data_IF_171773194142
#
_entry.id   IF_171773194142
#
_cell.length_a   1.000
_cell.length_b   1.000
_cell.length_c   1.000
_cell.angle_alpha   90.00
_cell.angle_beta   90.00
_cell.angle_gamma   90.00
#
_symmetry.space_group_name_H-M   'P 1'
#
loop_
_entity.id
_entity.type
_entity.pdbx_description
1 polymer ?
#
# COMPACT_ATOMS: atom_id res chain seq x y z
N UNK A 1 20.56 27.08 -48.02
CA UNK A 1 19.71 27.46 -47.01
C UNK A 1 19.22 26.35 -45.94
N UNK A 2 18.99 25.05 -46.20
CA UNK A 2 18.80 23.98 -45.55
C UNK A 2 19.61 23.91 -44.75
N UNK A 3 20.68 23.61 -44.83
CA UNK A 3 22.08 23.21 -43.78
C UNK A 3 22.37 24.32 -42.64
N UNK A 4 21.66 25.27 -42.84
CA UNK A 4 21.45 26.68 -41.80
C UNK A 4 20.30 26.36 -41.14
N UNK A 5 19.18 25.67 -41.54
CA UNK A 5 18.06 24.96 -40.84
C UNK A 5 18.36 23.82 -39.63
N UNK A 6 19.17 22.67 -40.27
CA UNK A 6 19.30 22.06 -39.41
C UNK A 6 20.31 22.34 -38.65
N UNK A 7 21.04 22.77 -38.37
CA UNK A 7 22.01 23.48 -37.11
C UNK A 7 21.53 24.01 -36.31
N UNK A 8 20.32 24.76 -37.01
CA UNK A 8 19.32 25.22 -35.24
C UNK A 8 18.40 24.43 -34.89
N UNK A 9 18.00 23.43 -35.74
CA UNK A 9 17.34 22.87 -34.95
C UNK A 9 18.06 21.81 -34.43
N UNK A 10 19.27 21.09 -34.94
CA UNK A 10 20.25 20.51 -33.53
C UNK A 10 20.33 21.90 -32.48
N UNK A 11 21.10 22.93 -32.46
CA UNK A 11 21.38 23.69 -31.01
C UNK A 11 19.73 23.60 -30.26
N UNK A 12 18.73 24.03 -30.92
CA UNK A 12 17.30 24.20 -30.38
C UNK A 12 16.91 22.81 -29.71
N UNK A 13 17.18 21.24 -30.12
CA UNK A 13 17.02 20.77 -29.82
C UNK A 13 18.05 19.88 -28.20
N UNK A 14 19.33 20.34 -28.30
CA UNK A 14 20.46 20.37 -27.51
C UNK A 14 20.18 21.42 -26.12
N UNK A 15 19.48 22.47 -26.14
CA UNK A 15 19.36 23.20 -25.59
C UNK A 15 18.02 22.88 -24.40
N UNK A 16 16.92 22.21 -25.68
CA UNK A 16 16.44 21.50 -25.12
C UNK A 16 16.56 20.45 -24.09
N UNK A 17 17.24 19.93 -24.46
CA UNK A 17 17.92 18.79 -23.47
C UNK A 17 18.44 19.09 -22.33
N UNK A 18 19.01 20.37 -22.23
CA UNK A 18 20.11 20.63 -21.66
C UNK A 18 18.85 21.07 -20.25
N UNK A 19 17.75 21.92 -20.57
CA UNK A 19 16.80 22.13 -19.83
C UNK A 19 16.63 21.57 -19.57
N UNK A 20 16.31 20.37 -19.81
CA UNK A 20 15.42 19.31 -19.53
C UNK A 20 16.25 18.53 -18.15
N UNK A 21 17.14 18.85 -18.63
CA UNK A 21 18.27 17.78 -17.33
C UNK A 21 18.32 18.38 -16.42
N UNK A 22 18.78 19.59 -16.46
CA UNK A 22 18.88 21.09 -15.16
C UNK A 22 17.16 20.88 -14.74
N UNK A 23 16.24 20.80 -15.27
CA UNK A 23 15.10 20.37 -14.57
C UNK A 23 14.49 19.31 -13.38
N UNK A 24 15.27 17.88 -13.94
CA UNK A 24 15.41 16.76 -13.74
C UNK A 24 16.36 16.92 -12.40
N UNK A 25 17.69 17.44 -12.57
CA UNK A 25 18.43 17.60 -11.67
C UNK A 25 17.86 18.64 -10.18
N UNK A 26 16.84 19.73 -10.54
CA UNK A 26 16.61 20.43 -9.80
C UNK A 26 15.43 19.84 -8.75
N UNK A 27 14.93 18.77 -9.91
CA UNK A 27 13.59 18.31 -8.95
C UNK A 27 14.19 17.09 -7.67
N UNK A 28 15.75 16.75 -8.10
CA UNK A 28 16.02 15.60 -7.66
C UNK A 28 16.42 16.24 -5.77
N UNK A 29 15.63 15.34 -5.12
CA UNK A 29 16.17 15.61 -3.64
C UNK A 29 14.85 16.68 -3.22
N UNK A 30 13.72 17.34 -3.87
CA UNK A 30 12.70 17.55 -3.64
C UNK A 30 11.99 16.49 -2.49
N UNK A 31 11.39 17.13 -1.44
CA UNK A 31 10.70 15.91 -0.74
C UNK A 31 8.77 16.01 -0.18
N UNK A 32 8.18 15.49 0.04
CA UNK A 32 7.07 15.45 0.25
C UNK A 32 6.93 14.46 1.38
N UNK A 33 5.42 15.08 2.34
CA UNK A 33 4.92 14.22 3.00
C UNK A 33 3.72 13.49 3.05
N UNK A 34 4.11 12.49 3.30
CA UNK A 34 2.43 11.27 2.95
C UNK A 34 2.35 10.67 4.16
N UNK A 35 0.72 11.02 4.57
CA UNK A 35 0.50 10.56 5.62
C UNK A 35 -0.45 8.97 4.68
N UNK A 36 -0.34 8.15 5.65
CA UNK A 36 -0.74 6.56 4.94
C UNK A 36 -1.58 6.18 6.45
N UNK A 37 -2.81 5.83 5.95
CA UNK A 37 -3.58 5.01 7.19
C UNK A 37 -3.67 4.14 6.83
N UNK A 38 -3.67 3.09 8.23
CA UNK A 38 -3.94 1.62 8.13
C UNK A 38 -5.74 1.72 8.71
N UNK A 39 -6.40 0.81 8.00
CA UNK A 39 -8.21 0.37 8.62
C UNK A 39 -7.76 -1.40 7.98
N UNK A 40 -8.69 -2.33 8.88
CA UNK A 40 -8.95 -3.41 8.30
C UNK A 40 -10.24 -3.65 8.28
N UNK A 41 -10.92 -4.25 9.01
CA UNK A 41 -12.52 -4.52 9.46
C UNK A 41 -13.29 -3.37 9.55
N UNK A 42 -14.44 -3.42 8.76
CA UNK A 42 -15.70 -2.82 8.70
C UNK A 42 -17.21 -3.28 9.35
N UNK A 43 -17.73 -2.61 9.96
CA UNK A 43 -18.70 -3.04 10.60
C UNK A 43 -20.04 -2.17 11.12
N UNK A 44 -21.60 -2.44 11.48
CA UNK A 44 -22.22 -1.42 11.63
C UNK A 44 -21.79 -0.65 13.17
N UNK A 45 -21.06 -1.33 13.88
CA UNK A 45 -20.58 -1.27 15.22
C UNK A 45 -19.16 -1.59 15.29
N UNK A 46 -18.33 -1.11 16.25
CA UNK A 46 -17.09 -1.47 16.59
C UNK A 46 -16.95 -1.95 17.95
N UNK A 47 -16.68 -3.47 17.60
CA UNK A 47 -15.63 -3.90 19.06
C UNK A 47 -14.32 -4.13 19.18
N UNK A 48 -14.09 -3.79 18.27
CA UNK A 48 -12.22 -4.15 18.64
C UNK A 48 -11.65 -2.88 18.11
N UNK A 49 -10.00 -2.83 18.45
CA UNK A 49 -8.97 -1.60 18.12
C UNK A 49 -8.92 -1.90 16.59
N UNK A 50 -9.23 -3.14 15.69
CA UNK A 50 -9.20 -3.29 14.09
C UNK A 50 -10.05 -3.07 13.69
N UNK A 51 -11.57 -2.76 14.14
CA UNK A 51 -12.72 -2.74 13.13
C UNK A 51 -13.52 -1.35 13.37
N UNK A 52 -13.24 -0.87 12.37
CA UNK A 52 -13.78 0.76 12.18
C UNK A 52 -15.59 0.68 11.84
N UNK A 53 -16.60 1.23 12.30
CA UNK A 53 -18.12 1.37 12.69
C UNK A 53 -17.94 2.13 10.89
N UNK A 54 -19.16 2.03 9.88
CA UNK A 54 -19.44 2.49 8.78
C UNK A 54 -19.12 4.03 8.96
N UNK A 55 -20.31 4.36 9.74
CA UNK A 55 -20.64 5.63 10.32
C UNK A 55 -19.07 6.77 10.40
N UNK A 56 -18.51 5.83 11.64
CA UNK A 56 -17.16 6.51 11.71
C UNK A 56 -15.86 6.69 10.42
N UNK A 57 -16.12 6.06 9.87
CA UNK A 57 -15.46 5.56 8.64
C UNK A 57 -15.95 6.63 7.69
N UNK A 58 -17.08 6.90 6.94
CA UNK A 58 -17.77 7.95 6.45
C UNK A 58 -17.50 9.46 6.84
N UNK A 59 -17.72 9.41 8.13
CA UNK A 59 -17.11 10.48 8.87
C UNK A 59 -15.84 11.45 8.77
N UNK A 60 -14.42 9.92 8.98
CA UNK A 60 -13.24 10.34 8.67
C UNK A 60 -13.29 10.52 7.24
N UNK A 61 -13.60 10.25 6.15
CA UNK A 61 -13.38 10.29 5.00
C UNK A 61 -13.84 11.75 4.62
N UNK A 62 -15.35 12.33 5.14
CA UNK A 62 -16.05 13.52 4.42
C UNK A 62 -14.75 14.32 5.54
N UNK A 63 -14.29 14.26 6.52
CA UNK A 63 -13.30 15.13 7.11
C UNK A 63 -12.03 14.98 6.33
N UNK A 64 -11.47 14.23 6.38
CA UNK A 64 -10.07 14.58 5.12
C UNK A 64 -10.88 15.28 3.71
N UNK A 65 -11.97 15.07 3.31
CA UNK A 65 -12.04 15.72 1.99
C UNK A 65 -12.52 17.09 2.36
N UNK A 66 -13.36 17.41 3.73
CA UNK A 66 -13.00 18.87 3.73
C UNK A 66 -11.79 19.55 4.33
N UNK A 67 -10.95 18.74 4.72
CA UNK A 67 -10.01 19.43 4.99
C UNK A 67 -9.35 19.82 3.86
N UNK A 68 -8.85 19.21 2.49
CA UNK A 68 -8.55 19.44 1.30
C UNK A 68 -7.30 18.21 1.23
N UNK A 69 -7.55 16.78 1.92
CA UNK A 69 -6.60 16.02 1.24
C UNK A 69 -7.28 15.11 -0.12
N UNK A 70 -6.30 14.89 -0.08
CA UNK A 70 -6.70 13.79 -1.70
C UNK A 70 -6.24 12.67 -1.50
N UNK A 71 -7.13 11.50 -1.69
CA UNK A 71 -6.29 9.73 -1.80
C UNK A 71 -6.09 9.92 -2.78
N UNK A 72 -4.58 9.23 -2.55
CA UNK A 72 -3.10 9.21 -4.09
C UNK A 72 -3.22 7.24 -3.78
N UNK A 73 -3.16 7.41 -5.26
CA UNK A 73 -2.24 5.73 -5.58
C UNK A 73 -1.32 5.41 -5.32
N UNK A 74 -0.86 4.29 -5.06
CA UNK A 74 0.68 3.51 -5.22
C UNK A 74 1.17 4.11 -6.32
N UNK A 75 1.05 3.67 -7.51
CA UNK A 75 1.03 4.45 -8.71
C UNK A 75 2.08 6.06 -8.46
N UNK A 76 0.79 6.80 -8.06
CA UNK A 76 0.93 8.06 -7.94
C UNK A 76 1.85 8.71 -7.31
N UNK A 77 2.65 7.59 -5.66
CA UNK A 77 3.52 7.94 -5.04
C UNK A 77 4.59 7.05 -5.33
N UNK A 78 5.01 6.08 -6.03
CA UNK A 78 5.81 5.66 -6.91
C UNK A 78 6.52 6.67 -8.20
N UNK A 79 5.46 6.78 -8.64
CA UNK A 79 5.93 8.12 -9.76
C UNK A 79 6.55 9.54 -9.11
N UNK A 80 5.91 9.66 -8.28
CA UNK A 80 6.38 11.17 -7.45
C UNK A 80 8.31 10.40 -7.25
N UNK A 81 8.52 9.22 -6.71
CA UNK A 81 9.76 9.46 -6.29
C UNK A 81 10.23 9.06 -7.46
N UNK A 82 10.07 8.13 -7.95
CA UNK A 82 11.04 7.59 -9.24
C UNK A 82 11.01 8.43 -10.50
N UNK A 83 9.52 9.39 -11.10
CA UNK A 83 9.42 10.08 -12.28
C UNK A 83 9.26 11.34 -12.36
N UNK A 84 9.74 11.72 -10.92
CA UNK A 84 9.64 13.53 -10.62
C UNK A 84 7.92 13.69 -10.86
N UNK A 85 7.12 13.11 -10.96
CA UNK A 85 5.56 13.55 -10.82
C UNK A 85 5.18 14.13 -9.95
N UNK A 86 4.18 15.12 -10.01
CA UNK A 86 4.20 15.88 -8.74
C UNK A 86 3.10 15.06 -7.80
N UNK A 87 2.81 15.35 -7.03
CA UNK A 87 1.52 14.84 -5.58
C UNK A 87 0.96 16.15 -5.20
N UNK A 88 -0.35 16.09 -4.88
CA UNK A 88 -1.16 16.90 -4.44
C UNK A 88 -0.30 17.38 -2.92
N UNK A 89 -0.82 18.53 -2.88
CA UNK A 89 0.05 19.24 -1.59
C UNK A 89 -0.11 18.31 0.22
N UNK A 90 -1.43 17.70 0.04
CA UNK A 90 -2.32 17.58 1.42
C UNK A 90 -2.44 16.33 0.93
N UNK A 91 -1.75 15.53 0.28
CA UNK A 91 -1.72 13.62 0.00
C UNK A 91 -1.87 12.78 1.13
N UNK A 92 -2.79 12.00 0.70
CA UNK A 92 -3.05 10.25 1.91
C UNK A 92 -3.12 9.69 1.26
N UNK A 93 -3.09 8.13 1.61
CA UNK A 93 -2.65 6.42 1.01
C UNK A 93 -3.48 6.26 2.15
N UNK A 94 -4.73 5.84 1.63
CA UNK A 94 -5.62 4.83 2.18
C UNK A 94 -5.31 3.75 2.58
N UNK A 95 -5.31 2.96 3.23
CA UNK A 95 -4.93 1.13 3.33
C UNK A 95 -5.76 0.92 3.84
N UNK A 96 -6.20 -0.56 3.54
CA UNK A 96 -6.81 -1.68 4.70
C UNK A 96 -6.07 -2.96 4.42
N UNK A 97 -5.77 -3.72 5.59
CA UNK A 97 -5.44 -5.24 5.70
C UNK A 97 -6.23 -6.34 5.71
N UNK A 98 -5.69 -7.20 5.10
CA UNK A 98 -6.10 -8.76 5.75
C UNK A 98 -7.30 -9.19 4.26
N UNK A 99 -7.72 -8.22 3.33
CA UNK A 99 -8.94 -8.64 2.13
C UNK A 99 -10.47 -8.47 2.90
N UNK A 100 -10.65 -8.17 4.09
CA UNK A 100 -12.09 -8.34 4.61
C UNK A 100 -13.08 -8.47 3.26
N UNK A 101 -14.00 -9.43 3.21
CA UNK A 101 -15.24 -8.59 2.58
C UNK A 101 -16.11 -7.63 2.78
N UNK A 102 -15.48 -6.98 3.98
CA UNK A 102 -16.37 -5.75 4.14
C UNK A 102 -15.85 -4.64 3.48
N UNK A 103 -14.14 -4.89 3.18
CA UNK A 103 -13.37 -3.31 2.41
C UNK A 103 -14.45 -3.33 1.23
N UNK A 104 -15.15 -4.10 0.46
CA UNK A 104 -15.68 -4.10 -0.77
C UNK A 104 -17.04 -4.07 -0.52
N UNK A 105 -17.88 -4.38 0.72
CA UNK A 105 -19.33 -3.98 0.67
C UNK A 105 -19.80 -2.93 1.60
N UNK A 106 -18.60 -2.38 2.46
CA UNK A 106 -19.15 -1.68 3.29
C UNK A 106 -18.26 -0.25 2.90
N UNK A 107 -17.06 -0.31 2.75
CA UNK A 107 -15.93 0.69 2.39
C UNK A 107 -15.72 1.25 1.13
N UNK A 108 -16.06 0.27 -0.01
CA UNK A 108 -15.76 0.79 -1.00
C UNK A 108 -16.94 2.08 -1.39
N UNK A 109 -18.07 1.64 -1.58
CA UNK A 109 -18.99 2.17 -1.46
C UNK A 109 -18.77 3.93 -1.57
N UNK A 110 -18.71 4.21 0.06
CA UNK A 110 -18.15 5.03 0.74
C UNK A 110 -17.00 5.94 0.21
N UNK A 111 -15.84 5.12 -0.41
CA UNK A 111 -14.88 6.07 -1.40
C UNK A 111 -15.27 6.37 -2.47
N UNK A 112 -16.15 5.49 -3.47
CA UNK A 112 -16.37 5.73 -4.55
C UNK A 112 -17.43 7.38 -4.04
N UNK A 113 -18.31 7.15 -3.70
CA UNK A 113 -19.21 8.21 -3.35
C UNK A 113 -18.47 9.22 -2.87
N UNK A 114 -17.51 9.09 -2.55
CA UNK A 114 -16.56 10.67 -2.23
C UNK A 114 -15.98 10.69 -3.18
N UNK A 115 -15.48 10.14 -4.39
CA UNK A 115 -14.77 10.24 -5.07
C UNK A 115 -13.19 9.64 -4.54
N UNK A 116 -12.56 8.61 -3.65
CA UNK A 116 -11.63 8.41 -3.01
C UNK A 116 -11.20 6.89 -3.83
N UNK A 117 -10.01 6.49 -3.28
CA UNK A 117 -9.48 5.36 -3.86
C UNK A 117 -8.71 5.15 -2.13
N UNK A 118 -8.49 3.61 -2.14
CA UNK A 118 -7.24 2.79 -1.50
C UNK A 118 -6.93 1.55 -1.96
N UNK A 119 -5.70 0.69 -1.22
CA UNK A 119 -5.05 -0.27 -1.28
C UNK A 119 -5.45 -0.47 -0.25
N UNK A 120 -5.94 -2.62 -0.77
CA UNK A 120 -6.16 -3.55 -0.40
C UNK A 120 -4.71 -4.38 0.05
N UNK A 121 -4.39 -4.91 1.06
CA UNK A 121 -3.54 -5.61 1.51
C UNK A 121 -3.93 -7.05 1.70
N UNK A 122 -4.03 -8.13 0.93
CA UNK A 122 -4.29 -9.26 0.71
C UNK A 122 -3.69 -10.35 1.47
N UNK A 123 -4.14 -11.30 2.49
CA UNK A 123 -3.69 -12.15 2.67
C UNK A 123 -3.91 -13.62 1.27
N UNK A 124 -2.63 -13.94 0.86
CA UNK A 124 -3.05 -14.28 -0.56
C UNK A 124 -3.92 -15.85 -0.21
N UNK A 125 -3.46 -17.00 1.06
CA UNK A 125 -3.84 -17.95 1.39
C UNK A 125 -5.33 -18.06 1.30
N UNK A 126 -5.92 -17.08 2.47
CA UNK A 126 -7.20 -16.45 2.44
C UNK A 126 -8.10 -16.00 1.43
N UNK A 127 -7.93 -16.03 0.50
CA UNK A 127 -8.50 -15.15 -0.83
C UNK A 127 -9.79 -15.82 -1.61
N UNK A 128 -10.56 -15.51 -1.62
CA UNK A 128 -11.76 -16.08 -1.49
C UNK A 128 -12.33 -17.60 -0.85
N UNK A 129 -11.26 -17.88 0.28
CA UNK A 129 -11.79 -18.74 0.96
C UNK A 129 -12.64 -18.64 1.89
N UNK A 130 -13.55 -19.65 2.70
CA UNK A 130 -14.46 -19.94 3.37
C UNK A 130 -13.78 -20.58 4.54
N UNK A 131 -13.10 -20.96 4.69
CA UNK A 131 -12.53 -21.57 5.83
C UNK A 131 -10.66 -21.69 5.88
N UNK A 132 -10.40 -21.43 7.18
CA UNK A 132 -8.82 -21.06 7.23
C UNK A 132 -8.27 -22.73 7.42
N UNK A 133 -6.71 -22.69 6.05
CA UNK A 133 -6.43 -23.31 5.45
C UNK A 133 -6.04 -24.80 6.58
N UNK A 134 -5.29 -23.64 7.66
CA UNK A 134 -4.31 -24.75 8.39
C UNK A 134 -5.49 -25.10 9.64
N UNK A 135 -7.17 -24.53 10.14
CA UNK A 135 -7.58 -25.29 11.07
C UNK A 135 -8.82 -25.48 10.30
N UNK A 136 -9.33 -25.36 9.22
CA UNK A 136 -10.44 -25.81 8.66
C UNK A 136 -11.44 -24.84 9.25
N UNK A 137 -11.17 -24.26 9.97
CA UNK A 137 -12.38 -23.52 11.01
C UNK A 137 -12.89 -22.10 10.00
N UNK A 138 -14.51 -21.91 10.06
CA UNK A 138 -15.14 -20.51 9.27
C UNK A 138 -13.97 -19.38 9.15
N UNK A 139 -13.63 -18.29 8.15
CA UNK A 139 -13.08 -17.03 7.92
C UNK A 139 -14.01 -16.48 8.75
N UNK A 140 -14.17 -15.86 10.05
CA UNK A 140 -15.21 -14.63 10.38
C UNK A 140 -14.23 -13.77 11.32
N UNK A 141 -14.46 -12.39 10.71
CA UNK A 141 -14.99 -12.04 9.35
C UNK A 141 -14.53 -12.72 8.33
N UNK A 142 -15.37 -13.32 7.07
CA UNK A 142 -15.07 -13.22 5.90
C UNK A 142 -14.15 -12.35 5.13
N UNK A 143 -13.21 -13.31 4.28
CA UNK A 143 -12.10 -12.80 2.72
C UNK A 143 -13.19 -12.69 1.53
N UNK A 144 -12.63 -11.39 0.86
CA UNK A 144 -13.12 -11.56 -0.31
C UNK A 144 -12.24 -12.51 -1.40
N UNK A 145 -12.61 -12.71 -2.73
CA UNK A 145 -11.89 -12.96 -3.83
C UNK A 145 -11.50 -12.06 -4.38
N UNK A 146 -10.65 -12.26 -5.38
CA UNK A 146 -10.32 -11.08 -6.58
C UNK A 146 -11.49 -10.92 -7.69
N UNK A 147 -12.14 -11.53 -7.84
CA UNK A 147 -13.31 -12.00 -8.80
C UNK A 147 -14.07 -10.79 -8.19
N UNK A 148 -14.85 -10.84 -6.77
CA UNK A 148 -15.60 -10.09 -6.34
C UNK A 148 -15.14 -8.47 -6.26
N UNK A 149 -13.93 -8.33 -5.98
CA UNK A 149 -13.09 -7.39 -6.23
C UNK A 149 -13.17 -6.32 -7.73
N UNK A 150 -13.26 -7.32 -8.48
CA UNK A 150 -12.94 -6.62 -9.55
C UNK A 150 -13.41 -6.17 -10.42
N UNK A 151 -15.18 -5.58 -9.83
CA UNK A 151 -15.83 -4.27 -10.18
C UNK A 151 -14.45 -3.35 -9.81
N UNK A 152 -14.38 -2.87 -8.81
CA UNK A 152 -14.23 -1.78 -7.50
C UNK A 152 -12.71 -1.66 -8.15
N UNK A 153 -11.42 -2.67 -8.68
CA UNK A 153 -10.70 -2.24 -9.37
C UNK A 153 -10.82 -1.67 -10.25
N UNK A 154 -11.39 -2.16 -11.38
CA UNK A 154 -11.91 -1.50 -13.01
C UNK A 154 -11.97 -0.05 -12.81
N UNK A 155 -13.07 0.43 -11.45
CA UNK A 155 -13.65 1.38 -11.38
C UNK A 155 -12.06 2.45 -10.67
N UNK A 156 -11.31 2.02 -10.32
CA UNK A 156 -9.99 2.82 -9.48
C UNK A 156 -10.27 2.68 -8.63
N UNK A 157 -11.22 2.61 -7.63
CA UNK A 157 -11.68 2.89 -6.27
C UNK A 157 -10.81 1.61 -5.46
N UNK A 158 -10.72 0.82 -5.31
CA UNK A 158 -9.29 0.21 -4.95
C UNK A 158 -8.24 -0.73 -6.01
N UNK A 159 -7.12 -0.84 -5.00
CA UNK A 159 -5.70 -1.57 -5.44
C UNK A 159 -5.80 -2.37 -4.50
N UNK A 160 -5.48 -3.65 -5.14
CA UNK A 160 -5.31 -5.04 -4.11
C UNK A 160 -3.80 -5.46 -4.45
N UNK A 161 -3.17 -5.35 -3.16
CA UNK A 161 -1.89 -5.76 -3.07
C UNK A 161 -0.96 -7.08 -2.46
N UNK A 162 0.13 -7.21 -1.84
CA UNK A 162 0.43 -8.08 -0.85
C UNK A 162 -0.09 -8.17 0.41
N UNK A 163 -0.23 -8.92 1.23
CA UNK A 163 -0.01 -9.29 3.09
C UNK A 163 0.39 -10.28 3.48
N UNK A 164 1.54 -11.05 2.06
CA UNK A 164 1.91 -12.34 1.75
C UNK A 164 0.77 -13.07 1.65
N UNK A 165 1.27 -14.28 1.57
CA UNK A 165 0.66 -15.04 1.76
C UNK A 165 0.09 -15.79 2.44
N UNK A 166 1.17 -16.78 3.20
CA UNK A 166 0.63 -17.24 4.37
C UNK A 166 1.70 -17.00 5.97
N UNK A 167 2.35 -16.16 5.24
CA UNK A 167 2.95 -15.73 6.54
C UNK A 167 2.45 -14.71 7.32
N UNK A 168 1.10 -14.18 7.03
CA UNK A 168 0.42 -13.77 8.26
C UNK A 168 0.05 -14.28 9.55
N UNK A 169 1.00 -15.16 10.32
CA UNK A 169 0.96 -16.05 11.20
C UNK A 169 2.09 -15.12 12.32
N UNK A 170 1.05 -15.83 13.41
CA UNK A 170 2.23 -15.78 15.08
C UNK A 170 3.09 -17.42 15.34
N UNK A 171 3.99 -17.37 15.95
CA UNK A 171 4.44 -18.52 16.89
C UNK A 171 3.32 -19.22 17.32
N UNK A 172 2.39 -18.36 18.17
CA UNK A 172 1.87 -18.81 19.11
C UNK A 172 0.49 -19.44 18.32
N UNK A 173 0.15 -19.56 17.22
CA UNK A 173 -1.26 -20.38 16.47
C UNK A 173 -0.53 -21.53 15.96
N UNK A 174 0.61 -22.33 16.34
CA UNK A 174 0.94 -23.06 16.40
C UNK A 174 1.20 -23.86 14.80
N UNK A 175 1.13 -23.45 13.68
CA UNK A 175 0.93 -23.71 12.33
C UNK A 175 2.92 -23.70 11.56
N UNK A 176 3.27 -22.57 11.50
CA UNK A 176 4.32 -22.22 11.11
C UNK A 176 5.86 -22.06 12.40
N UNK A 177 5.32 -21.87 13.82
CA UNK A 177 6.43 -21.34 14.92
C UNK A 177 6.92 -19.75 14.28
N UNK A 178 6.73 -19.39 13.20
CA UNK A 178 6.82 -17.91 12.40
C UNK A 178 6.16 -17.35 13.09
N UNK A 179 6.71 -15.66 13.68
CA UNK A 179 5.76 -14.85 13.84
C UNK A 179 5.82 -13.96 12.30
N UNK A 180 5.01 -13.52 11.82
CA UNK A 180 5.17 -12.78 10.70
C UNK A 180 6.30 -13.77 9.62
N UNK A 181 7.31 -12.61 8.95
CA UNK A 181 8.43 -12.72 8.27
C UNK A 181 9.90 -12.94 8.95
N UNK A 182 9.49 -13.54 10.28
CA UNK A 182 10.65 -13.20 10.99
C UNK A 182 11.24 -15.03 10.88
N UNK A 183 12.39 -14.63 10.61
CA UNK A 183 13.31 -16.25 10.36
C UNK A 183 12.97 -16.97 12.18
N UNK A 184 13.18 -18.56 11.66
CA UNK A 184 13.34 -19.39 12.86
C UNK A 184 14.51 -19.50 13.58
N UNK A 185 14.24 -19.69 14.77
CA UNK A 185 15.35 -19.85 15.88
C UNK A 185 16.84 -20.34 15.16
N UNK A 186 17.49 -20.60 14.85
CA UNK A 186 18.80 -21.76 13.97
C UNK A 186 18.44 -21.80 12.79
N UNK A 187 18.01 -20.95 11.69
CA UNK A 187 17.56 -21.09 10.93
C UNK A 187 18.23 -20.60 10.09
N UNK A 188 18.80 -21.27 8.86
CA UNK A 188 20.19 -20.41 7.62
C UNK A 188 19.43 -19.52 7.11
N UNK A 189 20.29 -18.49 6.73
CA UNK A 189 19.96 -17.45 5.42
C UNK A 189 19.00 -18.34 4.28
N UNK A 190 20.26 -19.43 3.48
CA UNK A 190 19.53 -20.08 2.34
C UNK A 190 17.84 -20.20 2.82
N UNK A 191 18.04 -21.03 4.08
CA UNK A 191 16.71 -21.59 4.30
C UNK A 191 15.26 -20.60 4.38
N UNK A 192 15.46 -19.74 5.53
CA UNK A 192 15.26 -18.63 5.42
C UNK A 192 14.77 -17.68 4.05
N UNK A 193 15.43 -17.02 3.01
CA UNK A 193 15.44 -16.65 1.88
C UNK A 193 14.17 -17.32 1.00
N UNK A 194 15.11 -19.11 0.83
CA UNK A 194 13.65 -20.29 0.56
C UNK A 194 12.21 -20.17 0.60
N UNK A 195 11.88 -19.81 1.97
CA UNK A 195 10.54 -19.72 2.97
C UNK A 195 10.06 -18.09 1.78
N UNK A 196 11.09 -17.07 2.09
CA UNK A 196 10.55 -15.60 1.77
C UNK A 196 10.18 -15.73 -0.10
N UNK A 197 10.96 -16.74 -0.59
CA UNK A 197 10.43 -16.71 -1.97
C UNK A 197 9.44 -17.35 -2.09
N UNK A 198 9.28 -18.41 -1.98
CA UNK A 198 7.92 -19.19 -1.96
C UNK A 198 6.99 -18.91 -1.36
N UNK A 199 6.97 -18.01 -0.47
CA UNK A 199 5.30 -17.34 0.06
C UNK A 199 5.24 -16.18 -1.17
N UNK A 200 6.11 -15.43 -1.80
CA UNK A 200 6.04 -14.06 -2.63
C UNK A 200 5.31 -14.74 -4.29
N UNK A 201 6.05 -15.64 -4.36
CA UNK A 201 5.67 -16.95 -5.31
C UNK A 201 4.74 -17.16 -5.77
N UNK A 202 4.38 -18.12 -4.77
CA UNK A 202 2.56 -18.11 -4.51
C UNK A 202 1.43 -17.36 -4.27
N UNK A 203 1.97 -15.92 -3.86
CA UNK A 203 1.20 -14.95 -3.94
C UNK A 203 1.17 -13.92 -5.45
N UNK A 204 2.01 -13.91 -6.00
CA UNK A 204 1.98 -14.17 -7.64
C UNK A 204 1.10 -14.71 -8.35
N UNK A 205 1.29 -16.14 -8.32
CA UNK A 205 0.64 -17.33 -8.61
C UNK A 205 -0.84 -16.95 -8.36
N UNK A 206 -1.18 -16.80 -7.40
CA UNK A 206 -2.44 -16.90 -6.99
C UNK A 206 -3.65 -15.58 -7.43
N UNK A 207 -2.61 -14.45 -7.62
CA UNK A 207 -3.57 -13.59 -8.18
C UNK A 207 -2.92 -13.43 -9.99
N UNK A 208 -2.39 -14.21 -10.30
CA UNK A 208 -1.86 -13.94 -11.82
C UNK A 208 -3.36 -14.69 -12.95
N UNK A 209 -3.38 -13.43 -13.61
CA UNK A 209 -4.71 -13.66 -14.72
C UNK A 209 -5.93 -12.97 -14.05
N UNK A 210 -5.60 -12.26 -12.75
CA UNK A 210 -7.28 -12.17 -11.57
C UNK A 210 -6.94 -11.44 -10.92
N UNK A 211 -6.22 -10.56 -10.65
CA UNK A 211 -5.87 -9.42 -10.47
C UNK A 211 -5.54 -8.50 -11.62
N UNK A 212 -6.31 -7.25 -11.42
CA UNK A 212 -5.97 -6.20 -12.67
C UNK A 212 -4.97 -5.23 -12.86
N UNK A 213 -4.17 -5.00 -11.47
CA UNK A 213 -3.33 -4.30 -11.07
C UNK A 213 -2.13 -4.40 -10.67
N UNK A 214 -0.62 -3.89 -11.22
CA UNK A 214 0.62 -4.29 -10.71
C UNK A 214 0.54 -4.80 -9.25
N UNK A 215 1.44 -5.59 -9.21
CA UNK A 215 2.20 -5.74 -7.75
C UNK A 215 3.25 -4.91 -7.55
N UNK A 216 2.91 -4.06 -6.54
CA UNK A 216 4.13 -3.33 -6.64
C UNK A 216 4.17 -3.14 -4.86
N UNK A 217 3.57 -3.75 -4.16
CA UNK A 217 3.54 -3.21 -2.98
C UNK A 217 3.26 -4.23 -2.09
N UNK A 218 3.78 -4.57 -0.75
CA UNK A 218 4.00 -5.17 0.36
C UNK A 218 3.50 -4.43 1.80
N UNK A 219 2.21 -4.84 2.63
CA UNK A 219 2.18 -4.43 4.22
C UNK A 219 3.43 -6.14 4.50
N UNK A 220 3.94 -5.51 5.48
CA UNK A 220 4.24 -6.51 6.59
C UNK A 220 3.23 -6.84 7.54
N UNK A 221 2.90 -8.25 7.33
CA UNK A 221 2.09 -9.05 8.65
C UNK A 221 2.36 -8.27 9.90
N UNK A 222 1.65 -7.43 11.27
CA UNK A 222 2.01 -7.16 12.31
C UNK A 222 3.34 -6.04 12.82
N UNK A 223 3.45 -5.77 11.38
CA UNK A 223 4.24 -4.99 11.00
C UNK A 223 6.37 -5.70 11.23
N UNK A 224 6.26 -6.68 11.41
CA UNK A 224 7.68 -7.48 10.99
C UNK A 224 7.81 -7.68 10.01
N UNK A 225 9.24 -6.84 10.20
CA UNK A 225 10.13 -7.04 9.02
C UNK A 225 11.48 -6.89 9.21
N UNK A 226 12.42 -7.72 8.55
CA UNK A 226 13.70 -7.82 8.72
C UNK A 226 14.67 -7.24 7.24
N UNK A 227 15.89 -6.78 7.04
CA UNK A 227 16.02 -6.27 6.24
C UNK A 227 16.71 -7.17 5.05
N UNK A 228 16.76 -8.40 5.15
CA UNK A 228 16.91 -9.64 4.24
C UNK A 228 15.55 -9.82 3.79
N UNK A 229 14.06 -9.84 4.63
CA UNK A 229 12.89 -9.69 3.60
C UNK A 229 12.65 -8.61 2.98
N UNK A 230 13.20 -7.09 3.49
CA UNK A 230 12.87 -6.38 2.68
C UNK A 230 13.76 -5.78 1.15
N UNK A 231 14.72 -6.67 1.42
CA UNK A 231 16.12 -6.73 0.16
C UNK A 231 15.67 -7.48 -0.78
N UNK A 232 14.99 -8.82 -0.53
CA UNK A 232 14.48 -9.52 -1.24
C UNK A 232 13.30 -9.42 -1.85
N UNK A 233 12.39 -8.56 -1.76
CA UNK A 233 10.77 -7.92 -2.14
C UNK A 233 11.61 -6.99 -3.27
N UNK A 234 12.71 -5.99 -2.71
CA UNK A 234 12.86 -4.90 -3.77
C UNK A 234 13.52 -5.99 -5.33
N UNK A 235 14.33 -6.74 -5.11
CA UNK A 235 14.55 -8.16 -5.85
C UNK A 235 14.00 -8.54 -6.57
N UNK A 236 12.29 -8.40 -6.36
CA UNK A 236 11.25 -9.24 -6.73
C UNK A 236 10.40 -8.13 -7.50
N UNK A 237 10.59 -6.79 -6.97
CA UNK A 237 9.97 -5.49 -7.64
C UNK A 237 9.14 -4.67 -7.13
N UNK A 238 9.31 -5.45 -5.68
CA UNK A 238 8.26 -4.67 -4.98
C UNK A 238 8.87 -3.53 -4.28
N UNK A 239 8.13 -2.40 -4.90
CA UNK A 239 9.00 -0.90 -4.85
C UNK A 239 8.46 -0.29 -3.40
N UNK A 240 7.11 -0.71 -2.74
CA UNK A 240 6.52 -0.01 -1.45
C UNK A 240 6.24 -1.65 -0.65
N UNK A 241 7.16 -0.58 0.90
CA UNK A 241 7.20 -1.70 1.60
C UNK A 241 5.96 -1.10 3.08
N UNK A 242 5.17 -1.82 4.23
CA UNK A 242 4.49 -1.13 4.96
C UNK A 242 4.95 -1.68 5.90
N UNK A 243 5.09 -0.47 7.33
CA UNK A 243 5.38 -1.09 8.63
C UNK A 243 3.48 -1.05 9.38
N UNK A 244 3.44 -1.12 10.23
CA UNK A 244 2.41 -0.50 11.42
C UNK A 244 3.06 0.24 12.45
N UNK A 245 4.62 1.24 12.24
CA UNK A 245 4.93 2.41 12.73
C UNK A 245 3.88 3.14 12.90
N UNK A 246 3.90 4.22 13.71
CA UNK A 246 2.55 5.40 13.71
C UNK A 246 3.77 6.43 13.43
N UNK A 247 3.16 7.24 11.98
CA UNK A 247 3.93 8.26 11.76
C UNK A 247 3.70 8.64 10.22
N UNK A 248 3.97 10.32 9.72
CA UNK A 248 4.29 10.23 8.52
C UNK A 248 5.40 9.80 7.33
N UNK A 249 5.72 9.71 6.61
CA UNK A 249 6.52 9.20 5.75
C UNK A 249 7.51 10.99 4.73
N UNK A 250 8.48 10.67 4.93
CA UNK A 250 9.01 11.70 3.60
C UNK A 250 9.33 11.32 2.57
N UNK A 251 8.79 11.35 1.69
CA UNK A 251 9.09 11.26 0.49
C UNK A 251 10.62 12.12 -0.45
N UNK A 252 11.07 11.30 -1.06
CA UNK A 252 12.33 12.05 -1.45
C UNK A 252 12.43 11.91 -3.23
N UNK A 253 12.39 12.60 -4.15
CA UNK A 253 12.17 12.32 -5.52
C UNK A 253 13.74 11.81 -5.89
N UNK A 254 13.71 11.06 -6.43
CA UNK A 254 14.73 10.37 -7.31
C UNK A 254 15.68 9.31 -5.97
N UNK A 255 15.00 9.25 -4.93
CA UNK A 255 15.41 8.18 -3.69
C UNK A 255 14.52 7.04 -3.68
N UNK A 256 14.13 5.99 -4.07
CA UNK A 256 13.54 4.89 -4.14
C UNK A 256 13.94 4.07 -2.92
N UNK A 257 14.86 4.57 -2.15
CA UNK A 257 14.61 4.38 -0.37
C UNK A 257 13.65 4.40 0.60
N UNK A 258 13.07 5.93 0.44
CA UNK A 258 11.92 6.50 0.60
C UNK A 258 11.24 6.07 0.25
N UNK A 259 10.37 4.79 -0.20
CA UNK A 259 9.47 4.10 -0.23
C UNK A 259 9.45 3.33 0.22
N UNK A 260 10.24 2.54 0.94
CA UNK A 260 10.40 1.08 1.90
C UNK A 260 10.61 1.57 3.13
N UNK A 261 9.52 0.66 3.84
CA UNK A 261 9.33 0.82 5.75
C UNK A 261 8.15 1.67 5.80
N UNK A 262 7.39 2.01 5.21
CA UNK A 262 6.58 3.39 5.03
C UNK A 262 5.89 3.01 6.68
N UNK A 263 5.87 4.05 7.58
CA UNK A 263 4.62 3.86 8.67
C UNK A 263 3.88 4.32 8.05
N UNK A 264 2.58 4.13 9.30
CA UNK A 264 1.04 4.04 8.88
C UNK A 264 0.25 4.64 10.27
N UNK A 265 -0.40 5.61 10.40
CA UNK A 265 -1.60 5.80 11.42
C UNK A 265 -2.62 4.31 11.56
N UNK A 266 -2.60 3.93 12.45
CA UNK A 266 -3.61 2.61 13.33
C UNK A 266 -4.92 3.74 13.37
N UNK A 267 -6.17 3.64 12.32
CA UNK A 267 -6.95 4.40 12.03
C UNK A 267 -8.32 3.55 13.39
N UNK A 268 -8.71 4.47 14.58
CA UNK A 268 -9.76 3.38 15.31
C UNK A 268 -11.18 4.35 15.17
N UNK A 269 -12.07 3.15 15.58
CA UNK A 269 -13.47 3.85 15.83
C UNK A 269 -13.62 5.31 17.10
N UNK A 270 -12.40 5.17 17.60
CA UNK A 270 -12.58 5.85 18.70
C UNK A 270 -11.89 7.32 18.16
N UNK A 271 -10.99 7.09 17.13
CA UNK A 271 -10.43 8.58 15.98
C UNK A 271 -11.54 9.53 15.40
N UNK A 272 -12.23 10.58 15.75
CA UNK A 272 -13.40 11.17 15.83
C UNK A 272 -12.52 11.57 13.83
N UNK A 273 -13.39 12.28 12.79
CA UNK A 273 -13.41 12.91 11.30
C UNK A 273 -11.71 13.82 11.92
N UNK A 274 -12.58 14.87 12.87
CA UNK A 274 -11.70 16.37 13.14
C UNK A 274 -10.25 15.58 13.59
N UNK A 275 -10.31 14.55 14.76
CA UNK A 275 -8.89 13.91 15.23
C UNK A 275 -8.07 12.84 14.40
N UNK A 276 -8.57 12.64 13.49
CA UNK A 276 -7.73 12.43 12.07
C UNK A 276 -7.05 13.30 11.12
N UNK A 277 -8.06 14.42 10.66
CA UNK A 277 -7.46 15.24 10.25
C UNK A 277 -6.38 15.98 10.94
N UNK A 278 -6.79 16.16 12.58
CA UNK A 278 -5.44 17.19 13.43
C UNK A 278 -3.93 16.39 13.25
N UNK A 279 -4.30 15.00 13.49
CA UNK A 279 -2.80 13.95 13.59
C UNK A 279 -2.40 14.17 12.08
N UNK A 280 -2.94 14.49 11.12
CA UNK A 280 -2.10 14.16 9.67
C UNK A 280 -1.39 16.00 9.61
N UNK A 281 -2.04 17.16 10.20
CA UNK A 281 -1.77 18.35 9.66
C UNK A 281 -0.56 18.46 10.63
N UNK A 282 -0.21 17.99 12.10
CA UNK A 282 0.73 17.77 12.50
C UNK A 282 2.12 17.49 12.24
N UNK A 283 1.72 16.51 11.28
CA UNK A 283 2.50 15.56 10.66
C UNK A 283 3.28 16.51 9.13
N UNK A 284 2.51 17.60 8.82
CA UNK A 284 2.73 18.24 7.60
C UNK A 284 4.06 19.53 7.89
#
# INVERSE_FOLDING_TARGET
MQLKRKQWLAVALAVLLLLLGLDILHQRGQTHVLSVLMYHHFDQESHEDTVVSVKTFREQMEALKAAGFTAVTLAQVRAYVEDGQPLPDRSVLITMDDGYTSNLTMAAPILEDLGLCATVFVIGINEGESTYVHSGKPLTPPRFSYEEAAAWVKKGVLDLQSHTYDLHQLASYGYSGRDGVFPLEGESDEAYQAVLREDFAKFRQRREGRAATELIALAYPFGYWTEEADRLLEQEGIALTFTTRPGSNRLVRGDTSSLRLLNRYNVTDNMSGRDLVRTLEKAQ
#
